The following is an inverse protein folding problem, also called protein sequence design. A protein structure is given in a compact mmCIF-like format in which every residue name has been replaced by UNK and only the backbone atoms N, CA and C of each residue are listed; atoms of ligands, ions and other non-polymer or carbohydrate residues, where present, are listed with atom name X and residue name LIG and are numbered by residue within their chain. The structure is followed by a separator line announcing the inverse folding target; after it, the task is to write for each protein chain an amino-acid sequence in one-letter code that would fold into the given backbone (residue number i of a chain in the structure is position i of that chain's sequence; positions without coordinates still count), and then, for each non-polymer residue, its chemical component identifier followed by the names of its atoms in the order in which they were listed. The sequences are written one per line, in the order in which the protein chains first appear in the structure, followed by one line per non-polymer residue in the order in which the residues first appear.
data_IF_353341126376
#
_entry.id   IF_353341126376
#
_cell.length_a   1.000
_cell.length_b   1.000
_cell.length_c   1.000
_cell.angle_alpha   90.00
_cell.angle_beta   90.00
_cell.angle_gamma   90.00
#
_symmetry.space_group_name_H-M   'P 1'
#
loop_
_entity.id
_entity.type
_entity.pdbx_description
1 polymer ?
#
# COMPACT_ATOMS: atom_id res chain seq x y z
N UNK A 1 -7.59 -12.10 20.52
CA UNK A 1 -7.99 -11.85 19.26
C UNK A 1 -6.45 -11.26 18.43
N UNK A 2 -5.00 -10.40 18.91
CA UNK A 2 -4.24 -9.85 18.67
C UNK A 2 -3.18 -10.45 18.10
N UNK A 3 -3.52 -12.01 18.31
CA UNK A 3 -2.18 -13.17 18.46
C UNK A 3 -2.81 -13.81 17.22
N UNK A 4 -3.38 -13.47 16.11
CA UNK A 4 -3.78 -13.86 14.56
C UNK A 4 -2.79 -13.49 13.81
N UNK A 5 -2.68 -11.69 13.50
CA UNK A 5 -1.93 -10.77 13.26
C UNK A 5 -0.36 -11.37 12.58
N UNK A 6 0.06 -11.41 14.01
CA UNK A 6 1.22 -11.82 13.94
C UNK A 6 1.57 -13.21 13.15
N UNK A 7 0.97 -14.43 14.04
CA UNK A 7 0.62 -15.82 13.55
C UNK A 7 0.72 -15.55 11.78
N UNK A 8 -0.18 -14.73 11.27
CA UNK A 8 -0.16 -14.66 9.48
C UNK A 8 1.54 -14.64 9.23
N UNK A 9 2.27 -14.27 9.70
CA UNK A 9 3.57 -14.18 9.14
C UNK A 9 4.54 -15.55 9.50
N UNK A 10 3.97 -15.94 10.26
CA UNK A 10 4.97 -17.05 11.22
C UNK A 10 4.25 -18.50 10.88
N UNK A 11 3.22 -18.50 10.94
CA UNK A 11 2.29 -20.04 10.28
C UNK A 11 1.13 -19.40 9.63
N UNK A 12 1.39 -18.82 8.26
CA UNK A 12 0.23 -18.64 7.59
C UNK A 12 -1.03 -19.25 7.26
N UNK A 13 -0.40 -20.83 6.91
CA UNK A 13 -1.62 -22.34 6.22
C UNK A 13 -2.48 -22.19 7.79
N UNK A 14 -1.55 -22.39 9.16
CA UNK A 14 -3.04 -22.36 10.48
C UNK A 14 -3.75 -21.53 10.55
N UNK A 15 -3.11 -20.51 10.17
CA UNK A 15 -3.72 -19.29 11.15
C UNK A 15 -4.86 -18.48 9.84
N UNK A 16 -4.73 -19.43 8.52
CA UNK A 16 -5.98 -18.69 7.83
C UNK A 16 -7.37 -19.99 8.03
N UNK A 17 -6.24 -21.43 8.04
CA UNK A 17 -7.20 -22.52 8.47
C UNK A 17 -8.75 -22.30 9.77
N UNK A 18 -7.85 -21.62 10.57
CA UNK A 18 -7.97 -21.22 12.18
C UNK A 18 -9.53 -19.93 11.93
N UNK A 19 -9.07 -19.18 10.74
CA UNK A 19 -10.32 -18.33 10.56
C UNK A 19 -11.60 -18.36 9.36
N UNK A 20 -11.04 -19.27 8.67
CA UNK A 20 -12.50 -20.29 7.64
C UNK A 20 -13.56 -20.24 8.49
N UNK A 21 -13.93 -20.76 10.09
CA UNK A 21 -14.46 -20.97 10.68
C UNK A 21 -15.48 -19.24 11.30
N UNK A 22 -14.58 -18.91 11.58
CA UNK A 22 -14.43 -17.53 12.38
C UNK A 22 -14.14 -16.68 12.34
N UNK A 23 -14.47 -15.44 10.95
CA UNK A 23 -13.67 -14.42 10.28
C UNK A 23 -13.23 -13.34 11.01
N UNK A 24 -11.67 -13.01 11.70
CA UNK A 24 -11.68 -11.92 11.91
C UNK A 24 -10.59 -10.85 11.47
N UNK A 25 -10.55 -9.61 11.43
CA UNK A 25 -10.20 -8.82 10.30
C UNK A 25 -10.24 -7.23 10.98
N UNK A 26 -10.77 -7.16 11.89
CA UNK A 26 -10.56 -5.84 12.70
C UNK A 26 -9.25 -5.64 13.25
N UNK A 27 -8.51 -6.38 13.96
CA UNK A 27 -6.95 -6.25 14.65
C UNK A 27 -6.20 -5.83 13.49
N UNK A 28 -5.64 -7.00 12.19
CA UNK A 28 -4.89 -6.54 11.70
C UNK A 28 -5.56 -5.24 11.15
N UNK A 29 -6.47 -5.10 10.75
CA UNK A 29 -6.84 -3.59 9.80
C UNK A 29 -6.60 -2.68 11.09
N UNK A 30 -6.81 -2.02 12.44
CA UNK A 30 -6.80 -1.44 13.07
C UNK A 30 -5.29 -1.23 13.29
N UNK A 31 -4.00 -2.55 13.45
CA UNK A 31 -2.79 -1.96 13.29
C UNK A 31 -2.21 -1.62 11.90
N UNK A 32 -2.49 -1.88 10.64
CA UNK A 32 -2.26 -1.40 9.24
C UNK A 32 -2.54 -0.42 9.25
N UNK A 33 -3.77 0.14 9.37
CA UNK A 33 -4.75 1.47 9.78
C UNK A 33 -3.73 2.58 10.66
N UNK A 34 -3.33 1.98 11.54
CA UNK A 34 -2.66 3.33 12.60
C UNK A 34 -1.32 3.47 12.15
N UNK A 35 -0.72 2.27 11.38
CA UNK A 35 1.20 2.61 11.22
C UNK A 35 1.21 3.37 9.88
N UNK A 36 -0.13 3.07 8.90
CA UNK A 36 -0.20 3.53 7.78
C UNK A 36 -0.25 5.08 8.21
N UNK A 37 -1.16 5.86 9.05
CA UNK A 37 -1.44 7.10 9.95
C UNK A 37 -0.19 7.76 10.43
N UNK A 38 0.81 6.72 11.22
CA UNK A 38 1.86 7.15 11.49
C UNK A 38 2.68 7.42 10.13
N UNK A 39 3.15 6.69 9.62
CA UNK A 39 4.38 6.72 8.43
C UNK A 39 3.49 8.03 7.85
N UNK A 40 2.42 8.30 7.68
CA UNK A 40 1.86 9.03 6.47
C UNK A 40 2.27 10.68 7.51
N UNK A 41 1.77 10.55 8.56
CA UNK A 41 2.55 11.88 9.23
C UNK A 41 3.05 12.30 9.33
N UNK A 42 4.87 11.00 9.92
CA UNK A 42 5.80 11.46 10.01
C UNK A 42 6.34 11.87 8.70
N UNK A 43 6.04 11.63 7.42
CA UNK A 43 6.56 11.34 5.76
C UNK A 43 5.87 13.13 5.80
N UNK A 44 4.77 13.44 5.80
CA UNK A 44 4.21 14.41 5.61
C UNK A 44 5.27 15.92 6.33
N UNK A 45 5.35 15.66 7.55
CA UNK A 45 6.19 16.32 8.16
C UNK A 45 7.40 16.35 7.48
N UNK A 46 8.30 15.72 6.83
CA UNK A 46 9.16 15.92 6.52
C UNK A 46 9.22 16.15 4.61
N UNK A 47 7.78 16.22 4.40
CA UNK A 47 7.64 16.22 2.85
C UNK A 47 8.26 17.96 1.95
N UNK A 48 9.43 17.68 1.33
CA UNK A 48 9.81 18.81 0.92
C UNK A 48 8.77 19.71 0.31
N UNK A 49 7.94 20.14 0.73
CA UNK A 49 6.90 21.18 -0.14
C UNK A 49 7.23 22.18 -0.96
N UNK A 50 8.72 22.89 -0.89
CA UNK A 50 8.96 24.04 -1.64
C UNK A 50 9.50 23.28 -2.98
N UNK A 51 9.83 22.14 -2.74
CA UNK A 51 10.50 21.34 -3.88
C UNK A 51 9.17 20.81 -5.00
N UNK A 52 8.05 20.87 -3.87
CA UNK A 52 6.41 19.96 -4.86
C UNK A 52 5.83 21.01 -5.62
N UNK A 53 5.80 22.47 -4.74
CA UNK A 53 5.66 23.89 -5.19
C UNK A 53 6.78 24.32 -6.55
N UNK A 54 7.50 24.46 -6.67
CA UNK A 54 8.66 24.11 -7.72
C UNK A 54 8.07 23.24 -8.72
N UNK A 55 8.11 22.11 -9.00
CA UNK A 55 7.88 21.00 -9.91
C UNK A 55 6.31 21.44 -10.22
N UNK A 56 5.78 21.60 -9.46
CA UNK A 56 3.86 21.58 -9.60
C UNK A 56 4.30 22.91 -10.61
N UNK A 57 4.98 23.93 -10.88
CA UNK A 57 5.06 25.58 -11.56
C UNK A 57 6.02 25.00 -13.05
N UNK A 58 6.52 24.26 -12.73
CA UNK A 58 7.95 24.11 -13.83
C UNK A 58 6.99 23.00 -14.40
N UNK A 59 6.03 22.29 -14.30
CA UNK A 59 5.12 21.50 -15.29
C UNK A 59 4.26 22.80 -15.96
N UNK A 60 3.60 23.64 -15.67
CA UNK A 60 3.52 24.24 -16.13
C UNK A 60 4.12 25.29 -17.13
N UNK A 61 5.68 25.08 -17.41
CA UNK A 61 6.48 26.27 -18.26
C UNK A 61 6.71 27.19 -17.25
N UNK A 62 6.54 27.58 -15.80
CA UNK A 62 6.62 28.92 -14.87
C UNK A 62 7.72 28.52 -13.68
N UNK A 63 7.99 29.78 -13.24
CA UNK A 63 8.89 29.71 -12.25
C UNK A 63 8.15 30.47 -11.16
N UNK A 64 8.55 30.03 -9.77
CA UNK A 64 7.31 30.12 -8.72
C UNK A 64 7.86 31.33 -8.19
N UNK A 65 7.65 32.63 -8.12
CA UNK A 65 8.09 33.56 -6.66
C UNK A 65 8.06 33.13 -5.38
N UNK A 66 9.44 33.83 -4.38
CA UNK A 66 9.29 33.43 -2.98
C UNK A 66 7.73 33.29 -2.66
N UNK A 67 7.26 34.22 -2.80
CA UNK A 67 5.67 34.32 -1.79
C UNK A 67 4.60 33.24 -2.97
N UNK A 68 4.92 32.55 -3.56
CA UNK A 68 3.87 31.35 -4.53
C UNK A 68 4.46 30.54 -3.33
N UNK A 69 6.06 30.42 -3.28
CA UNK A 69 6.43 29.02 -2.55
C UNK A 69 5.79 29.19 -1.19
N UNK A 70 6.22 30.36 -0.09
CA UNK A 70 5.89 30.69 0.52
C UNK A 70 4.30 30.07 1.10
N UNK A 71 3.16 30.73 0.42
CA UNK A 71 1.81 30.40 0.38
C UNK A 71 1.76 28.98 0.02
N UNK A 72 2.06 28.12 -0.79
CA UNK A 72 2.14 26.70 -1.07
C UNK A 72 2.70 26.35 0.26
N UNK A 73 3.26 26.92 1.17
CA UNK A 73 4.37 26.12 2.54
C UNK A 73 2.87 25.84 3.51
N UNK A 74 2.91 27.26 3.47
CA UNK A 74 1.11 27.52 4.43
C UNK A 74 0.25 26.97 4.56
N UNK A 75 -0.14 26.98 3.35
CA UNK A 75 -1.54 26.07 2.78
C UNK A 75 -1.37 24.74 3.40
N UNK A 76 -0.10 23.61 2.89
CA UNK A 76 0.32 22.76 3.33
C UNK A 76 0.01 22.58 4.59
N UNK A 77 0.88 23.41 5.34
CA UNK A 77 1.07 23.40 6.98
C UNK A 77 -0.60 23.65 7.51
N UNK A 78 -1.22 23.97 6.92
CA UNK A 78 -2.88 23.99 7.52
C UNK A 78 -3.48 22.86 7.18
N UNK A 79 -2.87 22.07 6.26
CA UNK A 79 -3.69 20.91 5.63
C UNK A 79 -3.35 19.71 6.31
N UNK A 80 -2.14 19.68 7.74
CA UNK A 80 -1.68 18.60 8.35
C UNK A 80 -2.19 18.09 8.93
N UNK A 81 -3.23 18.20 9.96
CA UNK A 81 -4.40 17.58 10.52
C UNK A 81 -5.57 17.22 9.98
N UNK A 82 -5.90 17.61 8.72
CA UNK A 82 -7.20 17.32 7.43
C UNK A 82 -6.34 16.02 7.03
N UNK A 83 -5.17 15.68 6.12
CA UNK A 83 -4.46 14.73 5.56
C UNK A 83 -4.24 13.00 6.71
N UNK A 84 -4.17 13.27 8.01
CA UNK A 84 -4.06 12.37 9.01
C UNK A 84 -6.06 11.88 9.02
N UNK A 85 -6.70 13.09 9.05
CA UNK A 85 -7.77 12.11 9.31
C UNK A 85 -8.46 11.63 7.49
N UNK A 86 -8.06 12.15 6.36
CA UNK A 86 -7.94 11.56 5.34
C UNK A 86 -7.26 10.04 5.06
N UNK A 87 -6.29 10.13 5.40
CA UNK A 87 -6.23 8.80 5.59
C UNK A 87 -6.30 7.87 6.54
N UNK A 88 -7.06 8.22 7.90
CA UNK A 88 -7.56 7.07 8.76
C UNK A 88 -9.08 6.69 8.34
N UNK A 89 -9.45 7.50 7.69
CA UNK A 89 -10.79 7.18 6.70
C UNK A 89 -10.51 6.37 5.48
N UNK A 90 -10.32 6.93 4.73
CA UNK A 90 -9.67 6.78 3.73
C UNK A 90 -9.06 5.24 3.42
N UNK A 91 -8.47 4.78 4.43
CA UNK A 91 -7.47 3.53 4.34
C UNK A 91 -8.44 2.38 4.65
N UNK A 92 -9.26 2.28 5.94
CA UNK A 92 -10.51 1.48 6.04
C UNK A 92 -11.16 1.37 4.19
N UNK A 93 -11.24 1.95 3.59
CA UNK A 93 -12.86 1.98 2.74
C UNK A 93 -11.70 1.91 1.06
N UNK A 94 -10.32 2.15 0.94
CA UNK A 94 -10.02 1.43 -0.18
C UNK A 94 -9.29 -0.36 0.65
N UNK A 95 -9.15 -0.67 1.90
CA UNK A 95 -9.09 -1.95 2.14
C UNK A 95 -10.20 -2.68 1.83
N UNK A 96 -11.57 -1.84 2.52
CA UNK A 96 -13.03 -2.88 2.11
C UNK A 96 -12.93 -3.30 0.58
N UNK A 97 -12.84 -1.65 -0.31
CA UNK A 97 -12.42 -1.93 -1.78
C UNK A 97 -11.51 -3.28 -2.26
N UNK A 98 -10.46 -3.49 -1.67
CA UNK A 98 -9.90 -4.04 -2.41
C UNK A 98 -9.99 -6.12 -2.29
N UNK A 99 -10.62 -6.09 -0.53
CA UNK A 99 -11.03 -7.43 -0.70
C UNK A 99 -12.55 -7.44 -1.17
N UNK A 100 -13.09 -6.26 -1.69
CA UNK A 100 -14.05 -6.98 -2.52
C UNK A 100 -13.86 -6.89 -3.94
N UNK A 101 -12.77 -6.49 -4.48
CA UNK A 101 -12.04 -6.82 -6.06
C UNK A 101 -11.71 -8.37 -5.88
N UNK A 102 -11.20 -8.98 -4.89
CA UNK A 102 -10.53 -10.41 -4.56
C UNK A 102 -12.08 -10.92 -4.38
N UNK A 103 -12.93 -11.00 -3.55
CA UNK A 103 -14.13 -12.03 -3.46
C UNK A 103 -14.82 -11.90 -4.75
N UNK A 104 -14.70 -11.04 -5.68
CA UNK A 104 -15.78 -10.98 -7.10
C UNK A 104 -14.85 -11.39 -7.67
N UNK A 105 -13.55 -11.24 -8.11
CA UNK A 105 -12.68 -12.11 -8.93
C UNK A 105 -12.87 -13.27 -8.52
N UNK A 106 -12.86 -14.07 -7.45
CA UNK A 106 -13.10 -15.63 -7.32
C UNK A 106 -14.56 -16.14 -7.47
N UNK A 107 -15.56 -15.09 -7.55
CA UNK A 107 -17.05 -15.54 -7.50
C UNK A 107 -17.03 -15.55 -9.13
N UNK A 108 -16.16 -14.58 -9.61
CA UNK A 108 -15.85 -14.76 -11.57
C UNK A 108 -15.76 -16.09 -12.01
N UNK A 109 -14.48 -16.65 -11.24
CA UNK A 109 -13.45 -18.02 -11.04
C UNK A 109 -14.37 -19.24 -10.98
N UNK A 110 -15.37 -18.83 -10.37
CA UNK A 110 -16.79 -20.15 -9.83
C UNK A 110 -16.09 -20.46 -8.55
N UNK A 111 -15.59 -19.87 -8.05
CA UNK A 111 -15.57 -19.66 -6.19
C UNK A 111 -16.14 -19.31 -5.09
N UNK A 112 -17.19 -20.13 -4.35
CA UNK A 112 -17.72 -19.61 -3.21
C UNK A 112 -16.90 -19.33 -2.23
N UNK A 113 -17.15 -17.88 -1.79
CA UNK A 113 -16.87 -17.43 -0.38
C UNK A 113 -17.82 -16.49 0.26
N UNK A 114 -17.93 -15.65 1.09
CA UNK A 114 -18.19 -14.65 1.77
C UNK A 114 -17.66 -13.64 1.74
N UNK A 115 -17.98 -12.89 1.90
CA UNK A 115 -17.26 -11.06 1.45
C UNK A 115 -16.79 -11.13 2.81
N UNK A 116 -17.11 -11.45 4.21
CA UNK A 116 -16.31 -11.17 5.48
C UNK A 116 -15.16 -12.60 5.42
N UNK A 117 -15.07 -13.68 4.86
CA UNK A 117 -14.10 -14.14 4.67
C UNK A 117 -13.22 -13.70 3.82
N UNK A 118 -13.05 -13.07 2.34
CA UNK A 118 -12.50 -12.38 1.60
C UNK A 118 -11.83 -10.87 2.18
N UNK A 119 -12.41 -10.09 3.13
CA UNK A 119 -12.00 -9.09 3.99
C UNK A 119 -10.85 -9.75 5.06
N UNK A 120 -11.12 -11.22 5.84
CA UNK A 120 -10.33 -11.51 6.99
C UNK A 120 -8.76 -11.83 6.05
N UNK A 121 -9.07 -13.02 4.84
CA UNK A 121 -7.82 -13.50 4.06
C UNK A 121 -7.08 -11.89 3.92
N UNK A 122 -7.89 -10.90 3.27
CA UNK A 122 -7.27 -9.24 2.89
C UNK A 122 -6.27 -8.80 3.75
N UNK A 123 -6.84 -8.80 5.20
CA UNK A 123 -6.37 -7.97 5.92
C UNK A 123 -5.39 -8.75 6.46
N UNK A 124 -5.17 -9.77 7.14
CA UNK A 124 -4.65 -10.64 7.52
C UNK A 124 -3.19 -10.66 6.14
N UNK A 125 -3.20 -10.93 4.78
CA UNK A 125 -2.21 -10.71 3.94
C UNK A 125 -1.82 -9.94 3.58
N UNK A 126 -2.22 -8.46 4.42
CA UNK A 126 -1.23 -7.17 4.19
C UNK A 126 -0.39 -6.89 5.27
N UNK A 127 -0.29 -7.95 6.39
CA UNK A 127 0.72 -7.22 7.63
C UNK A 127 1.55 -7.18 7.13
N UNK A 128 2.10 -7.89 5.95
CA UNK A 128 3.83 -7.78 5.70
C UNK A 128 3.97 -6.51 5.74
N UNK A 129 3.31 -5.95 4.88
CA UNK A 129 3.10 -3.78 4.76
C UNK A 129 3.31 -3.61 6.54
N UNK A 130 2.46 -4.00 7.46
CA UNK A 130 3.14 -3.53 8.58
C UNK A 130 4.26 -3.83 9.40
N UNK A 131 4.83 -4.64 8.75
CA UNK A 131 6.67 -4.53 9.03
C UNK A 131 7.07 -3.39 7.97
N UNK A 132 6.91 -3.21 7.22
CA UNK A 132 7.64 -2.07 6.11
C UNK A 132 7.07 -1.17 7.14
N UNK A 133 6.08 -0.49 6.94
CA UNK A 133 5.68 0.61 8.20
C UNK A 133 6.66 0.62 9.37
N UNK A 134 6.70 -0.36 10.12
CA UNK A 134 8.10 -0.31 11.20
C UNK A 134 8.75 -0.08 11.01
N UNK A 135 9.73 -0.47 9.47
CA UNK A 135 10.75 -0.41 9.54
C UNK A 135 11.33 0.67 8.64
N UNK A 136 10.20 1.34 8.12
CA UNK A 136 10.22 2.44 7.23
C UNK A 136 10.57 4.09 8.72
N UNK A 137 9.77 3.89 9.44
CA UNK A 137 9.48 4.96 10.80
C UNK A 137 11.50 5.02 11.20
N UNK A 138 12.16 4.72 11.62
CA UNK A 138 13.34 5.05 11.84
C UNK A 138 13.90 5.68 10.43
N UNK A 139 13.61 5.54 8.93
CA UNK A 139 14.60 5.56 7.61
C UNK A 139 13.97 7.23 7.62
N UNK A 140 12.35 7.86 7.67
CA UNK A 140 11.75 8.87 7.95
C UNK A 140 12.69 9.62 8.78
N UNK A 141 12.53 9.00 9.92
CA UNK A 141 13.05 9.72 11.29
C UNK A 141 14.66 10.12 10.76
N UNK A 142 15.66 9.46 10.21
CA UNK A 142 16.27 9.93 10.35
C UNK A 142 17.02 10.76 8.95
N UNK A 143 15.76 10.96 8.09
CA UNK A 143 16.00 11.94 7.37
C UNK A 143 15.24 13.81 7.33
N UNK A 144 15.89 14.65 7.32
CA UNK A 144 15.68 16.15 6.95
C UNK A 144 14.73 16.23 6.12
N UNK A 145 14.48 15.67 5.04
CA UNK A 145 13.67 16.27 3.75
C UNK A 145 13.42 14.83 2.83
N UNK A 146 12.00 14.21 2.62
CA UNK A 146 11.23 13.76 1.99
C UNK A 146 10.99 14.32 0.53
N UNK A 147 11.36 14.00 -0.50
CA UNK A 147 11.05 14.60 -1.78
C UNK A 147 9.70 14.21 -2.08
N UNK A 148 8.95 14.86 -3.17
CA UNK A 148 7.63 14.79 -3.74
C UNK A 148 7.26 13.39 -3.97
N UNK A 149 7.96 13.25 -4.92
CA UNK A 149 8.26 11.45 -5.24
C UNK A 149 8.23 10.63 -4.77
N UNK A 150 9.43 10.32 -3.50
CA UNK A 150 9.67 9.30 -2.69
C UNK A 150 8.28 9.34 -1.68
N UNK A 151 7.66 10.27 -1.47
CA UNK A 151 5.73 10.35 -0.78
C UNK A 151 5.14 9.99 -1.28
N UNK A 152 5.45 10.17 -2.41
CA UNK A 152 4.14 9.65 -3.59
C UNK A 152 4.43 8.13 -4.22
N UNK A 153 5.50 7.47 -4.46
CA UNK A 153 6.12 5.99 -4.61
C UNK A 153 5.76 5.43 -3.70
N UNK A 154 6.08 6.04 -2.51
CA UNK A 154 6.03 4.90 -0.90
C UNK A 154 7.49 4.18 -0.79
N UNK A 155 8.10 4.94 -1.79
CA UNK A 155 9.51 4.10 -2.05
C UNK A 155 10.44 4.67 -0.76
N UNK A 156 10.07 5.32 0.27
CA UNK A 156 11.04 5.41 1.73
C UNK A 156 11.86 4.23 2.37
N UNK A 157 11.48 3.02 2.03
CA UNK A 157 12.12 1.95 2.04
C UNK A 157 12.59 1.13 1.23
N UNK A 158 13.65 0.97 1.05
CA UNK A 158 14.50 0.12 -0.27
C UNK A 158 14.33 -0.80 -0.22
N UNK A 159 12.97 -1.74 -0.41
CA UNK A 159 12.93 -3.21 -0.53
C UNK A 159 12.26 -3.21 -2.15
N UNK A 160 12.27 -2.52 -3.08
CA UNK A 160 12.01 -3.06 -4.31
C UNK A 160 12.92 -3.44 -5.38
N UNK A 161 12.99 -3.43 -6.49
CA UNK A 161 13.80 -4.09 -7.50
C UNK A 161 14.05 -2.49 -8.12
N UNK A 162 13.36 -1.54 -7.95
CA UNK A 162 13.68 -0.12 -8.18
C UNK A 162 14.68 0.76 -8.47
N UNK A 163 15.56 0.01 -7.88
CA UNK A 163 16.67 0.55 -7.75
C UNK A 163 17.78 -0.16 -8.75
N UNK A 164 17.20 -0.99 -9.03
CA UNK A 164 17.87 -1.48 -10.61
C UNK A 164 17.67 -0.80 -11.78
N UNK A 165 16.89 -0.03 -11.84
CA UNK A 165 16.15 0.92 -12.93
C UNK A 165 17.22 1.59 -13.46
N UNK A 166 17.94 1.69 -14.45
CA UNK A 166 18.74 2.99 -15.55
C UNK A 166 18.05 4.48 -14.72
N UNK A 167 18.58 5.37 -14.88
CA UNK A 167 18.44 6.95 -14.16
C UNK A 167 17.75 6.80 -15.38
N UNK A 168 17.91 6.68 -16.75
CA UNK A 168 17.25 7.02 -17.78
C UNK A 168 15.90 6.08 -18.44
N UNK A 169 15.46 4.85 -17.67
CA UNK A 169 14.67 4.18 -17.41
C UNK A 169 13.18 4.74 -18.11
N UNK A 170 12.55 3.97 -18.78
CA UNK A 170 11.01 4.51 -19.37
C UNK A 170 10.59 4.58 -17.67
N UNK A 171 9.27 5.38 -17.81
CA UNK A 171 8.56 5.57 -16.48
C UNK A 171 7.56 4.04 -16.20
N UNK A 172 7.51 3.61 -16.95
CA UNK A 172 6.54 2.75 -16.31
C UNK A 172 7.75 1.37 -16.49
N UNK A 173 8.59 1.11 -17.06
CA UNK A 173 9.58 0.38 -16.54
C UNK A 173 10.39 0.08 -14.80
N UNK A 174 10.89 1.43 -14.85
CA UNK A 174 10.92 1.99 -13.15
C UNK A 174 9.89 1.77 -12.26
N UNK A 175 8.69 1.84 -12.60
CA UNK A 175 7.42 2.21 -12.05
C UNK A 175 7.23 0.38 -11.69
N UNK A 176 7.02 -0.60 -12.90
CA UNK A 176 7.07 -2.29 -12.90
C UNK A 176 8.27 -2.67 -11.62
N UNK A 177 9.68 -2.05 -11.93
CA UNK A 177 10.75 -2.73 -10.81
C UNK A 177 10.37 -2.03 -9.49
N UNK A 178 9.48 -1.19 -9.38
CA UNK A 178 9.93 -0.69 -8.01
C UNK A 178 8.24 -1.25 -7.37
N UNK A 179 7.71 -2.20 -7.80
CA UNK A 179 6.24 -2.78 -7.58
C UNK A 179 6.58 -4.05 -7.29
N UNK A 180 7.75 -4.39 -8.32
CA UNK A 180 8.02 -6.01 -7.70
C UNK A 180 9.42 -5.97 -6.30
N UNK A 181 8.31 -5.77 -5.04
CA UNK A 181 8.90 -5.53 -3.58
C UNK A 181 8.89 -6.97 -2.94
N UNK A 182 9.92 -6.76 -2.14
CA UNK A 182 9.91 -7.78 -1.31
C UNK A 182 8.39 -8.18 -0.28
N UNK A 183 7.77 -7.22 0.11
CA UNK A 183 6.57 -7.13 0.90
C UNK A 183 5.47 -7.65 0.40
N UNK A 184 5.54 -7.02 -1.52
CA UNK A 184 4.54 -7.25 -2.15
C UNK A 184 4.47 -9.16 -2.72
N UNK A 185 5.64 -9.79 -2.92
CA UNK A 185 5.77 -10.83 -2.85
C UNK A 185 5.03 -11.41 -1.79
N UNK A 186 5.73 -10.98 -0.62
CA UNK A 186 5.53 -11.64 0.58
C UNK A 186 3.81 -11.78 0.54
N UNK A 187 3.41 -10.22 1.10
CA UNK A 187 2.02 -10.54 0.58
C UNK A 187 0.98 -11.43 -0.86
N UNK A 188 1.37 -11.18 -1.70
CA UNK A 188 0.95 -12.31 -3.06
C UNK A 188 0.68 -13.65 -2.37
N UNK A 189 2.02 -14.10 -1.81
CA UNK A 189 2.12 -15.37 -0.97
C UNK A 189 1.04 -15.58 -0.45
N UNK A 190 1.08 -14.84 1.02
CA UNK A 190 -0.17 -14.84 1.54
C UNK A 190 -1.49 -15.25 1.53
N UNK A 191 -1.84 -13.85 0.45
CA UNK A 191 -2.88 -14.00 -0.39
C UNK A 191 -3.33 -15.28 -0.87
N UNK A 192 -2.42 -16.15 -1.59
CA UNK A 192 -2.68 -17.12 -2.44
C UNK A 192 -2.98 -18.23 -0.96
N UNK A 193 -2.01 -18.49 -0.07
CA UNK A 193 -2.95 -19.21 1.01
C UNK A 193 -3.79 -19.26 1.41
N UNK A 194 -4.13 -18.02 1.65
CA UNK A 194 -5.53 -17.32 1.93
C UNK A 194 -6.89 -17.87 1.88
N UNK A 195 -6.78 -17.60 0.29
CA UNK A 195 -7.85 -17.57 -1.01
C UNK A 195 -8.05 -18.94 -1.02
N UNK A 196 -7.05 -19.82 -1.17
CA UNK A 196 -7.03 -21.80 -1.38
C UNK A 196 -7.36 -22.29 -0.36
N UNK A 197 -7.58 -21.32 1.11
CA UNK A 197 -8.21 -22.11 1.98
C UNK A 197 -9.93 -21.34 2.17
N UNK A 198 -9.89 -19.90 2.21
CA UNK A 198 -11.39 -19.09 2.21
C UNK A 198 -11.91 -19.92 1.04
N UNK A 199 -11.46 -19.46 0.13
CA UNK A 199 -12.83 -19.66 -1.34
C UNK A 199 -12.50 -21.37 -1.95
N UNK A 200 -11.92 -22.18 -1.18
CA UNK A 200 -11.20 -23.81 -1.28
C UNK A 200 -10.86 -24.08 -2.96
N UNK A 201 -10.13 -22.79 -3.81
CA UNK A 201 -9.77 -22.38 -4.87
C UNK A 201 -8.67 -23.38 -5.14
N UNK A 202 -8.63 -24.02 -6.25
CA UNK A 202 -7.12 -24.65 -6.65
C UNK A 202 -5.74 -23.73 -6.54
N UNK A 203 -4.26 -24.39 -5.93
CA UNK A 203 -3.24 -23.36 -6.04
C UNK A 203 -3.20 -22.63 -7.63
N UNK A 204 -3.44 -23.27 -8.40
CA UNK A 204 -3.60 -22.29 -10.03
C UNK A 204 -4.63 -21.11 -10.20
N UNK A 205 -5.94 -21.67 -9.57
CA UNK A 205 -6.73 -20.50 -9.35
C UNK A 205 -6.34 -19.22 -8.90
N UNK A 206 -6.10 -19.50 -7.30
CA UNK A 206 -5.43 -18.45 -6.50
C UNK A 206 -4.40 -17.29 -7.24
N UNK A 207 -3.08 -18.43 -7.06
CA UNK A 207 -2.11 -17.67 -8.19
C UNK A 207 -2.92 -17.14 -9.50
N UNK A 208 -3.40 -17.31 -9.70
CA UNK A 208 -4.20 -16.73 -11.36
C UNK A 208 -5.11 -15.48 -11.16
N UNK A 209 -6.23 -15.39 -9.97
CA UNK A 209 -6.58 -14.13 -9.56
C UNK A 209 -6.10 -13.14 -8.57
N UNK A 210 -4.77 -14.09 -8.02
CA UNK A 210 -3.86 -12.84 -7.30
C UNK A 210 -2.97 -11.88 -8.13
N UNK A 211 -2.24 -12.53 -9.18
CA UNK A 211 -1.53 -11.87 -9.94
C UNK A 211 -2.33 -11.11 -10.67
N UNK A 212 -3.42 -11.33 -11.51
CA UNK A 212 -4.28 -10.24 -12.08
C UNK A 212 -4.58 -8.92 -11.56
N UNK A 213 -5.41 -9.09 -10.23
CA UNK A 213 -5.72 -8.34 -9.61
C UNK A 213 -4.66 -7.32 -9.21
N UNK A 214 -3.11 -7.56 -8.67
CA UNK A 214 -2.00 -7.33 -8.39
C UNK A 214 -1.49 -6.38 -9.77
N UNK A 215 -1.78 -6.89 -10.80
CA UNK A 215 -1.43 -6.26 -12.07
C UNK A 215 -2.38 -5.25 -12.32
N UNK A 216 -3.37 -5.19 -12.00
CA UNK A 216 -4.27 -4.56 -12.10
C UNK A 216 -4.09 -3.57 -11.31
N UNK A 217 -3.65 -3.34 -10.12
CA UNK A 217 -3.34 -2.68 -9.07
C UNK A 217 -2.56 -1.53 -9.80
N UNK A 218 -0.82 -2.60 -10.23
CA UNK A 218 0.23 -1.84 -11.07
C UNK A 218 -0.54 -1.34 -11.77
N UNK A 219 -0.76 -1.33 -12.67
CA UNK A 219 -1.38 -0.65 -14.02
C UNK A 219 -1.89 1.08 -13.72
N UNK A 220 -2.78 0.40 -12.51
CA UNK A 220 -3.51 1.73 -12.11
C UNK A 220 -2.50 2.75 -11.25
N UNK A 221 -1.68 2.58 -10.70
CA UNK A 221 -0.36 2.80 -10.08
C UNK A 221 0.57 3.56 -11.41
N UNK A 222 0.59 3.10 -12.28
CA UNK A 222 1.36 3.32 -13.61
C UNK A 222 0.79 4.06 -14.03
N UNK A 223 -0.70 4.18 -14.54
CA UNK A 223 -1.39 5.39 -15.14
C UNK A 223 -1.52 6.90 -14.38
N UNK A 224 -1.61 6.60 -13.02
CA UNK A 224 -1.40 7.75 -12.35
C UNK A 224 -0.18 8.26 -12.24
N UNK A 225 0.98 7.50 -12.12
CA UNK A 225 2.44 8.33 -11.80
C UNK A 225 2.59 9.17 -13.09
N UNK A 226 2.05 8.81 -14.34
CA UNK A 226 1.79 9.24 -15.90
C UNK A 226 1.43 10.69 -15.70
N UNK A 227 0.47 10.78 -15.28
CA UNK A 227 -0.16 12.18 -14.81
C UNK A 227 0.16 13.27 -13.80
#
# INVERSE_FOLDING_TARGET
MIVRPINVLLDPRNTFMSMANRPTWVAPLTILMLLATLTSTLTFDRLDVAQAVREQFAAQGRTPDPVQIDRGVTLFQNLRGVAALVTLVSFPLAMMLVAFVFWFAFQLAGREMDYGASVSVTMHSMMPWAVASLLSVPVILSRDSITPREAMSGDVLVSSLGFLAPSDAAPAWAALLSSVDLFSLWTAILLVIGYRTAAKASTVTACFVVSFVWLGYVSIKIGWLAL
#
